data_IF_662633637611
#
_entry.id   IF_662633637611
#
_cell.length_a   1.000
_cell.length_b   1.000
_cell.length_c   1.000
_cell.angle_alpha   90.00
_cell.angle_beta   90.00
_cell.angle_gamma   90.00
#
_symmetry.space_group_name_H-M   'P 1'
#
loop_
_entity.id
_entity.type
_entity.pdbx_description
1 polymer ?
#
# COMPACT_ATOMS: atom_id res chain seq x y z
N UNK A 1 41.39 -4.90 -40.01
CA UNK A 1 40.42 -5.52 -38.94
C UNK A 1 41.06 -5.75 -37.52
N UNK A 2 40.76 -5.12 -36.57
CA UNK A 2 41.03 -5.22 -35.55
C UNK A 2 39.87 -5.55 -34.80
N UNK A 3 39.27 -6.05 -33.99
CA UNK A 3 38.20 -6.56 -33.24
C UNK A 3 38.31 -6.25 -31.70
N UNK A 4 37.45 -5.49 -31.45
CA UNK A 4 37.50 -4.87 -30.20
C UNK A 4 36.35 -5.38 -29.43
N UNK A 5 36.56 -7.04 -28.98
CA UNK A 5 35.19 -7.60 -28.88
C UNK A 5 35.08 -8.15 -27.22
N UNK A 6 36.06 -7.50 -26.50
CA UNK A 6 35.90 -7.82 -24.93
C UNK A 6 36.29 -7.34 -24.20
N UNK A 7 35.81 -5.59 -24.11
CA UNK A 7 35.97 -4.79 -22.83
C UNK A 7 34.79 -4.76 -22.24
N UNK A 8 35.15 -5.84 -20.99
CA UNK A 8 34.04 -5.90 -19.67
C UNK A 8 33.84 -4.39 -19.28
N UNK A 9 32.36 -4.02 -19.33
CA UNK A 9 31.63 -2.56 -18.88
C UNK A 9 32.01 -2.89 -17.25
N UNK A 10 32.95 -1.81 -16.87
CA UNK A 10 32.75 -1.30 -15.21
C UNK A 10 31.74 -0.41 -15.04
N UNK A 11 31.00 -0.41 -14.19
CA UNK A 11 29.96 0.27 -13.93
C UNK A 11 30.51 1.44 -12.93
N UNK A 12 30.60 3.09 -13.57
CA UNK A 12 30.97 4.29 -12.74
C UNK A 12 30.39 3.90 -11.42
N UNK A 13 31.66 4.03 -10.26
CA UNK A 13 31.08 4.06 -8.98
C UNK A 13 30.63 6.35 -8.53
N UNK A 14 28.94 5.77 -8.67
CA UNK A 14 28.25 6.84 -7.89
C UNK A 14 28.98 7.93 -6.62
N UNK A 15 29.68 8.65 -7.01
CA UNK A 15 30.50 9.69 -6.22
C UNK A 15 29.06 9.98 -5.49
N UNK A 16 29.35 9.46 -4.04
CA UNK A 16 28.01 10.26 -2.71
C UNK A 16 28.73 11.17 -2.58
N UNK A 17 27.51 12.21 -2.56
CA UNK A 17 27.94 13.82 -2.43
C UNK A 17 27.27 14.02 -0.96
N UNK A 18 27.51 13.96 0.15
CA UNK A 18 27.18 14.12 1.57
C UNK A 18 26.62 15.55 1.41
N UNK A 19 25.38 15.37 2.03
CA UNK A 19 24.32 16.90 2.54
C UNK A 19 24.87 18.19 1.13
N UNK A 20 23.82 18.20 0.54
CA UNK A 20 23.26 19.70 -0.62
C UNK A 20 22.07 19.89 -0.17
N UNK A 21 22.45 20.85 0.60
CA UNK A 21 20.71 21.45 0.24
C UNK A 21 20.78 23.15 0.36
N UNK A 22 20.27 23.97 -0.10
CA UNK A 22 19.98 25.24 0.51
C UNK A 22 18.67 25.72 0.97
N UNK A 23 19.07 26.35 1.90
CA UNK A 23 18.02 26.20 3.46
C UNK A 23 16.87 27.54 2.61
N UNK A 24 16.11 27.10 2.83
CA UNK A 24 14.73 27.72 2.43
C UNK A 24 14.21 28.48 3.74
N UNK A 25 14.17 29.74 3.35
CA UNK A 25 13.00 30.67 4.60
C UNK A 25 11.94 30.20 4.22
N UNK A 26 10.98 30.14 5.38
CA UNK A 26 9.53 30.25 5.68
C UNK A 26 9.18 32.18 5.78
N UNK A 27 8.80 32.26 4.53
CA UNK A 27 7.98 33.61 4.43
C UNK A 27 7.44 33.87 3.47
N UNK A 28 6.08 34.04 3.63
CA UNK A 28 4.86 34.45 2.85
C UNK A 28 4.38 33.44 1.14
N UNK A 29 3.14 33.30 1.63
CA UNK A 29 1.99 33.52 0.87
C UNK A 29 1.75 33.32 -0.28
N UNK A 30 1.87 32.15 -1.02
CA UNK A 30 1.02 31.40 -2.02
C UNK A 30 1.35 30.15 -2.66
N UNK A 31 0.65 28.79 -2.31
CA UNK A 31 1.20 27.35 -2.89
C UNK A 31 0.98 27.74 -4.43
N UNK A 32 2.21 27.48 -5.01
CA UNK A 32 2.52 27.61 -6.31
C UNK A 32 2.59 26.25 -6.45
N UNK A 33 1.61 25.86 -6.98
CA UNK A 33 1.61 23.85 -7.53
C UNK A 33 2.67 23.81 -8.26
N UNK A 34 3.80 23.01 -8.13
CA UNK A 34 4.69 22.90 -9.22
C UNK A 34 4.62 20.94 -8.80
N UNK A 35 3.93 20.75 -9.74
CA UNK A 35 3.69 19.08 -9.86
C UNK A 35 5.18 18.51 -10.61
N UNK A 36 6.40 18.09 -9.23
CA UNK A 36 7.01 17.32 -9.41
C UNK A 36 6.04 15.98 -10.09
N UNK A 37 6.73 15.13 -11.38
CA UNK A 37 6.73 14.13 -11.52
C UNK A 37 7.78 13.23 -10.64
N UNK A 38 6.83 12.86 -9.23
CA UNK A 38 7.20 11.67 -8.03
C UNK A 38 7.28 10.69 -8.82
N UNK A 39 8.52 9.96 -9.33
CA UNK A 39 8.91 8.58 -9.65
C UNK A 39 7.70 7.76 -8.83
N UNK A 40 7.09 6.44 -9.66
CA UNK A 40 6.03 5.60 -9.30
C UNK A 40 6.96 4.38 -8.84
N UNK A 41 7.82 4.89 -8.09
CA UNK A 41 8.80 3.47 -7.46
C UNK A 41 8.66 4.03 -6.04
N UNK A 42 8.15 2.29 -5.15
CA UNK A 42 7.87 2.59 -3.58
C UNK A 42 6.50 2.50 -3.51
N UNK A 43 5.56 1.29 -4.32
CA UNK A 43 4.43 0.75 -3.76
C UNK A 43 4.20 -1.00 -4.10
N UNK A 44 6.05 -1.16 -3.75
CA UNK A 44 5.75 -2.68 -3.00
C UNK A 44 6.91 -2.89 -2.64
N UNK A 45 6.75 -2.45 -1.21
CA UNK A 45 7.13 -2.65 0.13
C UNK A 45 6.28 -3.33 1.19
N UNK A 46 5.35 -3.50 0.91
CA UNK A 46 4.41 -4.19 1.79
C UNK A 46 4.21 -5.48 1.72
N UNK A 47 5.15 -6.31 1.37
CA UNK A 47 4.71 -8.14 1.35
C UNK A 47 5.57 -8.92 2.27
N UNK A 48 5.30 -8.42 3.20
CA UNK A 48 6.04 -9.83 4.13
C UNK A 48 4.75 -10.46 4.17
N UNK A 49 4.93 -11.72 2.91
CA UNK A 49 3.95 -12.92 2.79
C UNK A 49 2.52 -12.82 3.37
N UNK A 50 2.32 -11.67 2.95
CA UNK A 50 0.48 -12.29 3.10
C UNK A 50 0.09 -12.21 1.71
N UNK A 51 -0.16 -13.77 0.94
CA UNK A 51 -0.53 -14.08 -0.16
C UNK A 51 -2.07 -14.35 0.06
N UNK A 52 -2.16 -13.36 -0.69
CA UNK A 52 -3.79 -13.58 -1.36
C UNK A 52 -4.18 -14.27 -2.80
N UNK A 53 -4.71 -15.66 -2.41
CA UNK A 53 -5.04 -16.13 -3.72
C UNK A 53 -5.69 -14.90 -5.05
N UNK A 54 -5.62 -14.76 -5.39
CA UNK A 54 -6.37 -14.00 -6.92
C UNK A 54 -6.62 -14.73 -8.03
N UNK A 55 -7.53 -14.50 -8.48
CA UNK A 55 -8.06 -14.81 -9.67
C UNK A 55 -8.28 -14.25 -10.88
N UNK A 56 -8.12 -14.00 -12.48
CA UNK A 56 -7.99 -12.99 -13.05
C UNK A 56 -9.14 -13.24 -13.65
N UNK A 57 -9.62 -14.61 -13.65
CA UNK A 57 -10.78 -15.08 -14.16
C UNK A 57 -12.29 -14.30 -13.44
N UNK A 58 -11.62 -13.58 -12.67
CA UNK A 58 -13.46 -13.16 -11.21
C UNK A 58 -13.07 -11.53 -11.14
N UNK A 59 -13.67 -10.98 -11.33
CA UNK A 59 -13.74 -9.63 -11.02
C UNK A 59 -12.76 -9.10 -9.34
N UNK A 60 -11.98 -8.15 -9.92
CA UNK A 60 -11.10 -7.85 -8.86
C UNK A 60 -11.00 -6.51 -8.11
N UNK A 61 -10.97 -6.37 -7.29
CA UNK A 61 -11.00 -5.11 -6.02
C UNK A 61 -10.28 -4.95 -5.93
N UNK A 62 -9.48 -4.00 -5.75
CA UNK A 62 -8.60 -3.12 -4.75
C UNK A 62 -8.77 -2.52 -3.69
N UNK A 63 -8.31 -3.11 -2.77
CA UNK A 63 -9.15 -2.27 -1.18
C UNK A 63 -7.73 -1.66 -0.78
N UNK A 64 -7.72 -0.57 -0.07
CA UNK A 64 -6.90 0.14 0.70
C UNK A 64 -7.55 0.17 2.20
N UNK A 65 -6.27 -0.70 3.13
CA UNK A 65 -6.43 -0.73 4.39
C UNK A 65 -5.59 0.58 5.12
N UNK A 66 -6.45 1.62 5.90
CA UNK A 66 -5.53 1.90 6.46
C UNK A 66 -5.44 1.42 8.17
N UNK A 67 -3.97 1.07 8.73
CA UNK A 67 -4.21 0.38 9.88
C UNK A 67 -4.06 1.81 11.22
N UNK A 68 -4.22 1.25 12.34
CA UNK A 68 -3.98 2.35 13.73
C UNK A 68 -2.71 2.59 14.00
N UNK A 69 -1.82 2.13 13.25
CA UNK A 69 -0.30 2.05 13.41
C UNK A 69 0.04 3.65 12.61
N UNK A 70 -0.87 3.80 11.83
CA UNK A 70 -0.40 4.89 10.52
C UNK A 70 -0.06 3.92 9.72
N UNK A 71 0.61 3.31 9.32
CA UNK A 71 0.57 2.80 8.20
C UNK A 71 -0.44 2.44 6.78
N UNK A 72 -0.22 2.35 5.89
CA UNK A 72 -1.37 1.70 4.44
C UNK A 72 -0.68 0.27 4.02
N UNK A 73 -2.00 -0.31 3.76
CA UNK A 73 -1.47 -1.44 3.75
C UNK A 73 -2.50 -0.89 2.33
N UNK A 74 -2.31 -2.14 0.65
CA UNK A 74 -2.92 -2.07 -0.69
C UNK A 74 -2.85 -3.16 -1.09
N UNK A 75 -4.02 -3.97 -1.12
CA UNK A 75 -4.33 -5.38 -1.87
C UNK A 75 -5.53 -5.51 -2.45
N UNK A 76 -5.04 -6.12 -3.16
CA UNK A 76 -6.12 -7.03 -4.39
C UNK A 76 -6.87 -8.12 -4.18
N UNK A 77 -8.32 -8.31 -3.97
CA UNK A 77 -9.06 -9.20 -3.48
C UNK A 77 -10.13 -9.47 -4.60
N UNK A 78 -10.39 -10.59 -4.97
CA UNK A 78 -11.58 -11.08 -6.20
C UNK A 78 -12.76 -10.57 -5.07
N UNK A 79 -13.87 -10.02 -5.54
CA UNK A 79 -15.23 -9.70 -4.91
C UNK A 79 -15.51 -10.99 -4.08
N UNK A 80 -15.50 -12.60 -4.40
CA UNK A 80 -15.90 -13.39 -3.95
C UNK A 80 -15.21 -13.87 -2.27
N UNK A 81 -13.79 -12.74 -2.25
CA UNK A 81 -13.75 -12.98 -0.67
C UNK A 81 -14.85 -12.40 0.21
N UNK A 82 -13.86 -12.69 1.55
CA UNK A 82 -14.88 -12.40 2.88
C UNK A 82 -14.00 -11.37 3.18
N UNK A 83 -14.83 -10.96 4.51
CA UNK A 83 -14.31 -9.81 5.46
C UNK A 83 -12.97 -10.36 6.30
N UNK A 84 -13.38 -11.33 6.53
CA UNK A 84 -11.79 -12.09 7.35
C UNK A 84 -10.80 -12.38 6.26
N UNK A 85 -11.22 -12.62 5.44
CA UNK A 85 -9.49 -12.45 4.46
C UNK A 85 -9.09 -11.78 4.61
N UNK A 86 -9.75 -9.99 4.75
CA UNK A 86 -8.68 -8.96 5.23
C UNK A 86 -8.42 -8.94 6.52
N UNK A 87 -9.00 -9.57 7.33
CA UNK A 87 -8.43 -9.49 8.81
C UNK A 87 -7.49 -10.47 9.01
N UNK A 88 -7.36 -11.48 8.24
CA UNK A 88 -6.55 -12.34 7.74
C UNK A 88 -4.84 -12.07 7.72
N UNK A 89 -5.55 -11.19 6.32
CA UNK A 89 -4.39 -10.56 6.23
C UNK A 89 -3.49 -8.93 6.24
N UNK A 90 -4.30 -8.95 7.25
CA UNK A 90 -4.09 -7.50 8.00
C UNK A 90 -2.91 -8.44 9.32
N UNK A 91 -3.68 -9.31 9.86
CA UNK A 91 -2.74 -10.10 11.13
C UNK A 91 -1.59 -11.04 10.20
N UNK A 92 -1.48 -11.79 9.17
CA UNK A 92 -0.70 -11.95 8.43
C UNK A 92 1.01 -10.76 8.42
N UNK A 93 0.57 -10.11 8.10
CA UNK A 93 1.10 -8.44 7.67
C UNK A 93 1.60 -7.69 9.11
N UNK A 94 1.12 -8.10 9.87
CA UNK A 94 1.37 -7.52 11.41
C UNK A 94 0.76 -8.47 12.59
N UNK A 95 1.41 -8.91 12.99
CA UNK A 95 1.32 -9.87 13.69
C UNK A 95 1.11 -9.40 15.00
N UNK A 96 1.61 -8.56 15.53
CA UNK A 96 1.39 -7.36 16.68
C UNK A 96 -0.20 -7.04 16.91
N UNK A 97 -1.44 -7.21 15.65
CA UNK A 97 -2.81 -6.97 15.64
C UNK A 97 -3.28 -8.52 16.04
N UNK A 98 -2.93 -9.54 16.32
CA UNK A 98 -3.51 -10.73 16.30
C UNK A 98 -3.92 -10.98 17.45
N UNK A 99 -3.40 -10.34 18.68
CA UNK A 99 -3.96 -10.39 19.79
C UNK A 99 -4.50 -8.95 20.49
N UNK A 100 -4.78 -7.90 19.25
CA UNK A 100 -5.65 -6.87 19.47
C UNK A 100 -7.01 -7.30 19.12
N UNK A 101 -8.24 -6.55 19.73
CA UNK A 101 -9.62 -6.23 18.96
C UNK A 101 -9.54 -5.08 18.31
N UNK A 102 -9.93 -5.28 16.81
CA UNK A 102 -10.41 -4.06 16.12
C UNK A 102 -11.22 -4.37 15.06
N UNK A 103 -12.06 -3.42 14.82
CA UNK A 103 -13.17 -2.90 13.97
C UNK A 103 -12.67 -2.56 12.38
N UNK A 104 -12.99 -2.98 11.32
CA UNK A 104 -12.66 -2.23 9.92
C UNK A 104 -13.82 -1.65 9.80
N UNK A 105 -13.45 -0.44 9.48
CA UNK A 105 -15.02 0.80 9.29
C UNK A 105 -14.83 1.15 7.99
N UNK A 106 -15.60 1.29 7.07
CA UNK A 106 -15.83 1.92 5.59
C UNK A 106 -15.51 3.85 5.92
N UNK A 107 -15.18 4.14 4.86
CA UNK A 107 -14.95 6.01 5.17
C UNK A 107 -15.94 6.34 4.92
N UNK A 108 -16.90 6.19 3.73
CA UNK A 108 -17.92 6.65 3.48
C UNK A 108 -18.70 5.24 2.48
N UNK A 109 -19.91 5.08 2.73
CA UNK A 109 -20.60 5.32 3.89
C UNK A 109 -19.79 4.69 4.99
N UNK A 110 -19.89 5.95 6.34
CA UNK A 110 -19.22 4.84 7.71
C UNK A 110 -20.17 4.45 8.15
N UNK A 111 -19.32 2.80 7.92
CA UNK A 111 -20.54 1.21 8.39
C UNK A 111 -18.99 0.50 8.61
N UNK A 112 -19.39 0.14 9.89
CA UNK A 112 -19.05 -1.00 10.56
C UNK A 112 -19.10 -2.27 9.94
N UNK A 113 -17.85 -2.90 9.66
CA UNK A 113 -17.91 -4.07 9.33
C UNK A 113 -17.41 -5.36 10.25
N UNK A 114 -18.63 -6.28 10.99
CA UNK A 114 -19.09 -6.51 11.94
C UNK A 114 -18.58 -8.13 11.25
N UNK A 115 -19.55 -7.80 10.23
CA UNK A 115 -20.23 -9.39 9.94
C UNK A 115 -18.59 -10.25 9.20
N UNK A 116 -17.94 -10.45 9.51
CA UNK A 116 -16.23 -11.37 8.89
C UNK A 116 -17.15 -12.30 7.94
N UNK A 117 -18.19 -12.65 7.54
CA UNK A 117 -18.30 -13.64 6.87
C UNK A 117 -19.12 -13.61 5.22
N UNK A 118 -19.51 -12.05 5.56
CA UNK A 118 -20.25 -11.31 4.47
C UNK A 118 -19.02 -11.31 3.47
N UNK A 119 -19.43 -11.40 1.77
CA UNK A 119 -18.71 -10.95 0.67
C UNK A 119 -17.81 -9.54 0.49
N UNK A 120 -17.56 -9.19 -0.53
CA UNK A 120 -17.05 -7.71 -0.42
C UNK A 120 -17.42 -7.42 -1.08
N UNK A 121 -18.71 -8.05 -1.95
CA UNK A 121 -19.57 -7.56 -3.07
C UNK A 121 -20.74 -7.27 -2.33
N UNK A 122 -21.43 -8.22 -1.02
CA UNK A 122 -21.96 -7.98 -0.20
C UNK A 122 -22.14 -6.69 0.88
N UNK A 123 -21.04 -6.82 1.12
CA UNK A 123 -20.39 -5.40 2.39
C UNK A 123 -20.46 -3.91 1.47
N UNK A 124 -20.45 -4.08 0.12
CA UNK A 124 -20.42 -3.24 -0.55
C UNK A 124 -19.37 -2.05 -0.72
N UNK A 125 -17.82 -3.20 -0.05
CA UNK A 125 -16.43 -2.65 -0.11
C UNK A 125 -15.63 -2.72 -1.42
N UNK A 126 -16.44 -2.27 -2.87
CA UNK A 126 -15.27 -2.29 -3.76
C UNK A 126 -14.39 -1.16 -4.08
N UNK A 127 -13.07 -1.67 -4.37
CA UNK A 127 -12.40 -0.64 -4.80
C UNK A 127 -12.72 0.56 -3.20
N UNK A 128 -12.74 0.54 -2.51
CA UNK A 128 -12.95 1.19 -0.71
C UNK A 128 -11.68 1.27 0.57
N UNK A 129 -11.83 2.53 0.60
CA UNK A 129 -10.75 2.90 1.62
C UNK A 129 -11.41 2.12 2.93
N UNK A 130 -10.49 0.89 3.73
CA UNK A 130 -11.26 0.73 5.09
C UNK A 130 -10.59 1.54 6.44
N UNK A 131 -10.67 1.19 7.38
CA UNK A 131 -10.12 1.86 8.47
C UNK A 131 -10.21 1.25 9.26
N UNK A 132 -8.99 0.66 10.00
CA UNK A 132 -9.06 -0.53 11.32
C UNK A 132 -8.92 1.01 12.24
N UNK A 133 -10.02 0.46 13.12
CA UNK A 133 -9.94 1.23 14.41
C UNK A 133 -9.85 -0.05 15.33
N UNK A 134 -9.06 0.37 16.45
CA UNK A 134 -9.09 -0.79 17.72
C UNK A 134 -10.40 -0.23 18.97
N UNK A 135 -10.22 -0.91 19.21
CA UNK A 135 -11.56 -1.11 20.43
C UNK A 135 -11.19 -0.80 21.87
#
# INVERSE_FOLDING_TARGET
MEDHQEQEYEKPRLKFKAFSGEGQKLGSLTPEIVSTPSSPEEEDKSILNATVLIDDSIATTKIQIRLADGSRLIQRFNQTHRIMDIRDFIIQSHPAFAAADFVLVTTFPNKELTDESLTLQEADILNTVILQQLK
#
